data_IF_136151761821
#
_entry.id   IF_136151761821
#
_cell.length_a   1.000
_cell.length_b   1.000
_cell.length_c   1.000
_cell.angle_alpha   90.00
_cell.angle_beta   90.00
_cell.angle_gamma   90.00
#
_symmetry.space_group_name_H-M   'P 1'
#
loop_
_entity.id
_entity.type
_entity.pdbx_description
1 polymer ?
#
# COMPACT_ATOMS: atom_id res chain seq x y z
N UNK A 1 8.48 8.70 -18.74
CA UNK A 1 8.80 7.57 -18.82
C UNK A 1 7.81 6.53 -18.03
N UNK A 2 6.99 5.92 -19.06
CA UNK A 2 6.13 4.86 -18.72
C UNK A 2 6.83 3.59 -17.61
N UNK A 3 5.80 4.14 -16.04
CA UNK A 3 6.10 2.92 -15.74
C UNK A 3 6.14 1.28 -16.07
N UNK A 4 7.03 1.07 -16.29
CA UNK A 4 6.51 -0.54 -17.07
C UNK A 4 6.59 -1.85 -15.36
N UNK A 5 5.27 -1.86 -14.96
CA UNK A 5 4.92 -2.93 -14.71
C UNK A 5 5.08 -3.95 -14.87
N UNK A 6 6.47 -4.69 -13.67
CA UNK A 6 6.75 -5.96 -14.15
C UNK A 6 6.05 -6.81 -12.38
N UNK A 7 5.14 -6.38 -11.85
CA UNK A 7 4.74 -7.90 -10.68
C UNK A 7 4.50 -7.35 -10.02
N UNK A 8 4.53 -8.12 -8.43
CA UNK A 8 4.00 -6.92 -6.88
C UNK A 8 4.46 -8.02 -6.24
N UNK A 9 5.08 -7.39 -5.34
CA UNK A 9 5.81 -8.15 -4.21
C UNK A 9 4.82 -8.16 -3.07
N UNK A 10 4.82 -9.09 -1.84
CA UNK A 10 4.16 -9.69 -0.84
C UNK A 10 4.78 -10.01 0.04
N UNK A 11 5.13 -9.14 1.14
CA UNK A 11 6.00 -9.59 2.13
C UNK A 11 5.23 -9.93 4.00
N UNK A 12 5.35 -11.29 3.99
CA UNK A 12 4.46 -11.87 5.38
C UNK A 12 5.18 -11.54 6.69
N UNK A 13 5.09 -11.48 7.42
CA UNK A 13 5.40 -11.98 8.91
C UNK A 13 5.22 -13.18 9.42
N UNK A 14 6.47 -13.78 10.77
CA UNK A 14 6.23 -14.44 11.19
C UNK A 14 5.01 -15.28 11.68
N UNK A 15 3.73 -14.63 11.44
CA UNK A 15 2.47 -14.97 11.94
C UNK A 15 1.59 -15.06 10.29
N UNK A 16 2.33 -14.86 9.35
CA UNK A 16 1.84 -15.26 7.62
C UNK A 16 1.05 -13.77 7.60
N UNK A 17 1.20 -13.05 8.55
CA UNK A 17 0.20 -11.83 8.43
C UNK A 17 0.76 -10.64 7.25
N UNK A 18 -0.07 -10.25 6.17
CA UNK A 18 0.23 -8.98 5.11
C UNK A 18 1.26 -7.60 5.85
N UNK A 19 2.69 -7.51 5.55
CA UNK A 19 3.03 -6.23 6.01
C UNK A 19 3.62 -5.39 4.86
N UNK A 20 3.54 -5.69 3.99
CA UNK A 20 3.28 -4.90 2.72
C UNK A 20 3.18 -5.49 1.36
N UNK A 21 2.09 -4.90 0.74
CA UNK A 21 2.08 -5.20 -0.77
C UNK A 21 1.94 -4.01 -1.81
N UNK A 22 3.19 -4.09 -2.56
CA UNK A 22 3.94 -3.17 -3.43
C UNK A 22 4.20 -3.69 -4.79
N UNK A 23 3.66 -2.91 -5.81
CA UNK A 23 3.70 -2.90 -7.21
C UNK A 23 5.46 -2.97 -7.11
N UNK A 24 5.59 -3.29 -8.35
CA UNK A 24 7.16 -3.39 -8.88
C UNK A 24 7.56 -2.84 -10.28
N UNK A 25 8.29 -2.15 -10.25
CA UNK A 25 8.40 -1.59 -11.93
C UNK A 25 10.21 -1.72 -12.10
N UNK A 26 10.44 -1.56 -13.21
CA UNK A 26 12.03 -1.12 -13.30
C UNK A 26 12.84 0.02 -12.13
N UNK A 27 14.07 -0.16 -11.73
CA UNK A 27 15.15 -0.39 -10.95
C UNK A 27 14.77 -0.65 -9.31
N UNK A 28 15.71 0.30 -8.48
CA UNK A 28 16.09 -0.27 -7.20
C UNK A 28 14.61 -0.01 -6.33
N UNK A 29 14.58 -0.71 -5.57
CA UNK A 29 13.45 -0.17 -4.11
C UNK A 29 13.53 -0.25 -3.11
N UNK A 30 13.42 0.38 -2.54
CA UNK A 30 13.32 -0.06 -0.59
C UNK A 30 12.80 0.18 -0.07
N UNK A 31 11.95 -0.78 0.55
CA UNK A 31 11.01 -1.25 1.15
C UNK A 31 11.39 -1.65 2.83
N UNK A 32 11.40 -0.10 3.83
CA UNK A 32 11.59 -0.42 5.28
C UNK A 32 10.12 -1.03 5.96
N UNK A 33 9.81 -2.08 6.90
CA UNK A 33 9.03 -2.52 7.40
C UNK A 33 9.50 -2.40 8.78
N UNK A 34 9.23 -1.44 9.57
CA UNK A 34 9.30 -0.75 11.26
C UNK A 34 8.35 -1.03 12.21
N UNK A 35 8.89 -0.90 13.39
CA UNK A 35 7.53 -1.01 14.75
C UNK A 35 6.60 0.27 14.34
N UNK A 36 7.33 1.35 13.91
CA UNK A 36 6.63 2.33 13.87
C UNK A 36 6.16 2.60 12.33
N UNK A 37 4.85 3.64 12.19
CA UNK A 37 4.30 4.28 10.73
C UNK A 37 5.77 4.75 10.33
N UNK A 38 5.83 5.82 11.13
CA UNK A 38 6.56 6.76 10.43
C UNK A 38 8.07 6.71 10.19
N UNK A 39 8.55 4.88 10.25
CA UNK A 39 9.76 4.51 9.91
C UNK A 39 9.59 3.52 8.81
N UNK A 40 8.10 3.39 8.27
CA UNK A 40 7.34 1.97 7.18
C UNK A 40 7.30 2.89 6.26
N UNK A 41 7.72 1.84 5.08
CA UNK A 41 7.22 2.56 3.90
C UNK A 41 6.00 2.73 3.60
N UNK A 42 5.83 3.66 2.85
CA UNK A 42 4.32 4.23 2.48
C UNK A 42 3.47 2.61 2.16
N UNK A 43 1.88 2.35 2.60
CA UNK A 43 1.88 0.86 2.26
C UNK A 43 2.24 -0.08 2.94
N UNK A 44 3.22 -0.16 3.86
CA UNK A 44 3.25 -0.77 4.52
C UNK A 44 2.21 -0.69 6.14
N UNK A 45 2.17 -2.39 6.60
CA UNK A 45 1.84 -2.67 7.96
C UNK A 45 2.95 -2.11 9.22
N UNK A 46 2.72 -1.18 10.24
CA UNK A 46 3.97 -1.00 10.99
C UNK A 46 3.20 -2.40 12.42
N UNK A 47 4.49 -2.34 12.89
CA UNK A 47 4.42 -3.46 14.13
C UNK A 47 5.54 -4.04 14.50
N UNK A 48 5.22 -4.65 15.73
CA UNK A 48 6.46 -5.22 16.14
C UNK A 48 7.31 -6.32 14.81
N UNK A 49 8.37 -6.46 15.30
CA UNK A 49 9.44 -7.41 13.82
C UNK A 49 9.65 -8.68 15.08
N UNK A 50 8.54 -10.03 14.74
CA UNK A 50 8.74 -10.89 15.48
C UNK A 50 9.80 -11.91 14.99
N UNK A 51 10.28 -12.33 15.97
CA UNK A 51 11.51 -13.79 15.45
C UNK A 51 10.92 -14.55 15.02
N UNK A 52 11.28 -15.11 14.08
CA UNK A 52 10.60 -16.23 13.15
C UNK A 52 10.57 -16.19 11.51
N UNK A 53 9.86 -16.73 10.81
CA UNK A 53 10.39 -17.09 9.19
C UNK A 53 9.43 -15.76 8.84
N UNK A 54 10.21 -15.33 8.26
CA UNK A 54 9.40 -14.10 7.08
C UNK A 54 9.56 -14.61 5.57
N UNK A 55 7.96 -14.31 5.02
CA UNK A 55 8.18 -14.56 3.74
C UNK A 55 8.14 -13.43 2.49
N UNK A 56 8.53 -13.77 1.47
CA UNK A 56 9.42 -12.87 0.55
C UNK A 56 8.20 -13.30 -0.57
N UNK A 57 7.41 -13.16 -1.08
CA UNK A 57 7.04 -13.58 -2.42
C UNK A 57 6.68 -12.49 -3.37
N UNK A 58 7.11 -12.80 -4.86
CA UNK A 58 7.62 -11.76 -5.77
C UNK A 58 6.11 -13.26 -6.80
N UNK A 59 5.64 -11.89 -7.06
CA UNK A 59 4.33 -12.53 -8.41
C UNK A 59 4.97 -11.33 -9.92
N UNK A 60 5.36 -12.14 -10.97
CA UNK A 60 5.98 -11.46 -12.18
C UNK A 60 4.52 -12.02 -13.11
N UNK A 61 4.14 -10.57 -13.90
CA UNK A 61 3.53 -10.73 -15.23
C UNK A 61 4.35 -11.23 -16.35
N UNK A 62 4.80 -12.57 -16.28
CA UNK A 62 5.40 -13.38 -17.34
C UNK A 62 5.17 -13.11 -18.46
N UNK A 63 3.68 -13.48 -19.09
CA UNK A 63 3.45 -13.16 -20.65
C UNK A 63 3.76 -11.56 -20.84
N UNK A 64 3.80 -10.41 -19.89
CA UNK A 64 3.82 -9.25 -20.39
C UNK A 64 5.16 -8.82 -20.14
N UNK A 65 6.60 -9.63 -19.35
CA UNK A 65 8.03 -9.17 -19.36
C UNK A 65 8.19 -10.23 -20.15
N UNK A 66 7.86 -10.99 -20.84
CA UNK A 66 8.49 -11.91 -22.45
C UNK A 66 7.81 -10.97 -23.44
N UNK A 67 6.72 -10.06 -23.82
CA UNK A 67 6.47 -9.45 -24.48
C UNK A 67 7.63 -8.26 -24.82
N UNK A 68 8.33 -7.78 -23.53
CA UNK A 68 8.83 -6.60 -23.44
C UNK A 68 10.14 -6.79 -23.60
N UNK A 69 11.19 -7.93 -23.17
CA UNK A 69 12.33 -8.36 -23.01
C UNK A 69 12.74 -8.63 -24.21
N UNK A 70 11.60 -9.55 -25.01
CA UNK A 70 12.27 -10.19 -26.12
C UNK A 70 12.86 -11.61 -26.21
N UNK A 71 13.15 -12.04 -25.05
CA UNK A 71 13.80 -13.24 -24.94
C UNK A 71 15.48 -13.24 -23.90
N UNK A 72 15.17 -11.29 -23.51
CA UNK A 72 16.43 -11.23 -22.38
C UNK A 72 16.24 -10.98 -21.20
N UNK A 73 17.11 -12.02 -20.29
CA UNK A 73 16.60 -12.29 -18.94
C UNK A 73 16.57 -10.86 -17.93
N UNK A 74 15.64 -10.93 -17.12
CA UNK A 74 15.59 -10.04 -16.49
C UNK A 74 16.48 -10.42 -14.66
N UNK A 75 17.25 -9.70 -14.70
CA UNK A 75 18.45 -10.49 -13.34
C UNK A 75 17.48 -9.35 -12.42
N UNK A 76 17.15 -9.96 -11.04
CA UNK A 76 16.78 -9.48 -10.10
C UNK A 76 17.73 -9.47 -8.89
N UNK A 77 17.90 -8.59 -7.80
CA UNK A 77 18.54 -8.98 -6.55
C UNK A 77 17.54 -8.54 -5.24
N UNK A 78 18.01 -9.08 -4.26
CA UNK A 78 16.72 -9.01 -3.13
C UNK A 78 17.90 -8.88 -1.66
N UNK A 79 18.33 -7.67 -1.41
CA UNK A 79 18.79 -7.62 -0.26
C UNK A 79 17.81 -7.11 1.05
N UNK A 80 18.33 -8.24 2.21
CA UNK A 80 17.58 -7.84 3.64
C UNK A 80 18.39 -7.14 4.17
N UNK A 81 18.14 -6.74 5.04
CA UNK A 81 19.18 -5.83 6.24
C UNK A 81 18.19 -5.15 7.49
N UNK A 82 18.56 -5.44 8.25
CA UNK A 82 18.56 -4.78 9.53
C UNK A 82 19.01 -3.21 9.98
N UNK A 83 19.66 -2.47 9.06
CA UNK A 83 19.97 -1.11 9.15
C UNK A 83 18.64 -0.34 9.13
N UNK A 84 19.18 0.69 9.79
CA UNK A 84 18.24 1.63 9.53
C UNK A 84 18.42 2.24 8.29
N UNK A 85 17.26 2.39 7.26
CA UNK A 85 17.31 3.30 6.12
C UNK A 85 16.62 4.23 6.17
N UNK A 86 16.95 5.41 5.28
CA UNK A 86 16.17 6.61 4.80
C UNK A 86 14.92 5.90 4.15
N UNK A 87 13.70 6.19 4.17
CA UNK A 87 12.90 6.14 3.10
C UNK A 87 12.38 7.58 2.79
N UNK A 88 12.16 7.44 1.34
CA UNK A 88 12.24 8.62 0.48
C UNK A 88 10.75 8.83 0.10
N UNK A 89 9.86 7.87 0.76
CA UNK A 89 8.18 8.27 0.82
C UNK A 89 7.98 8.12 2.72
N UNK A 90 7.67 8.70 3.23
CA UNK A 90 7.77 8.99 4.53
C UNK A 90 5.63 9.16 4.69
N UNK A 91 5.09 8.44 5.64
CA UNK A 91 3.62 8.91 5.64
C UNK A 91 3.71 9.87 6.52
N UNK A 92 3.44 11.19 5.93
CA UNK A 92 3.24 11.92 7.17
C UNK A 92 2.75 12.08 8.59
N UNK A 93 2.44 13.01 9.64
CA UNK A 93 1.97 12.32 10.64
C UNK A 93 0.86 11.55 10.63
N UNK A 94 0.95 9.85 11.03
CA UNK A 94 -0.49 8.98 10.71
C UNK A 94 -0.94 9.06 12.13
N UNK A 95 -2.22 9.67 12.37
CA UNK A 95 -2.78 10.17 13.62
C UNK A 95 -3.34 8.96 14.43
N UNK A 96 -3.93 8.10 13.87
CA UNK A 96 -4.78 6.37 14.23
C UNK A 96 -4.11 5.16 13.81
N UNK A 97 -3.17 5.10 13.42
CA UNK A 97 -2.85 3.98 12.67
C UNK A 97 -2.22 2.85 13.09
N UNK A 98 -1.44 3.06 14.17
CA UNK A 98 -0.86 2.16 15.29
C UNK A 98 -1.16 0.91 16.05
N UNK A 99 -2.78 1.19 16.43
CA UNK A 99 -3.43 0.45 17.21
C UNK A 99 -4.25 -0.32 16.28
N UNK A 100 -5.46 1.13 16.19
CA UNK A 100 -6.75 0.23 15.53
C UNK A 100 -6.62 0.08 13.90
N UNK A 101 -5.51 0.25 13.53
CA UNK A 101 -5.00 -0.17 12.25
C UNK A 101 -4.89 -1.58 12.21
N UNK A 102 -3.92 -1.86 13.29
CA UNK A 102 -3.47 -3.75 13.57
C UNK A 102 -4.58 -4.33 13.63
N UNK A 103 -5.47 -3.52 14.51
CA UNK A 103 -6.45 -4.54 15.51
C UNK A 103 -7.45 -4.89 14.43
N UNK A 104 -7.85 -3.76 13.77
CA UNK A 104 -9.20 -3.93 12.42
C UNK A 104 -8.91 -4.14 11.29
N UNK A 105 -7.81 -4.29 10.31
CA UNK A 105 -7.13 -4.74 9.37
C UNK A 105 -6.67 -6.04 9.22
N UNK A 106 -6.02 -6.30 10.46
CA UNK A 106 -5.37 -8.01 10.63
C UNK A 106 -6.70 -8.91 11.30
N UNK A 107 -7.29 -8.49 12.31
CA UNK A 107 -8.83 -9.04 12.63
C UNK A 107 -9.59 -9.20 12.28
N UNK A 108 -9.85 -8.40 10.86
CA UNK A 108 -10.98 -8.34 9.93
C UNK A 108 -12.38 -7.82 10.29
N UNK A 109 -11.63 -6.78 11.66
CA UNK A 109 -13.18 -5.92 12.25
C UNK A 109 -13.42 -4.81 11.41
N UNK A 110 -14.38 -5.21 10.63
CA UNK A 110 -14.99 -3.59 9.88
C UNK A 110 -16.55 -3.29 10.63
N UNK A 111 -16.16 -2.38 10.85
CA UNK A 111 -17.70 -1.85 11.40
C UNK A 111 -18.98 -1.70 10.65
N UNK A 112 -19.14 -2.91 10.13
CA UNK A 112 -20.26 -3.03 9.16
C UNK A 112 -21.89 -2.33 9.76
N UNK A 113 -21.70 -1.77 11.10
CA UNK A 113 -22.67 -1.30 11.14
C UNK A 113 -23.29 -0.08 11.49
N UNK A 114 -21.94 0.95 10.75
CA UNK A 114 -21.27 2.21 11.16
C UNK A 114 -22.33 2.56 9.54
N UNK A 115 -23.68 3.61 9.79
CA UNK A 115 -24.26 4.75 8.80
C UNK A 115 -23.47 5.64 9.02
N UNK A 116 -23.11 6.33 7.83
CA UNK A 116 -22.91 7.76 7.57
C UNK A 116 -23.96 8.74 7.89
N UNK A 117 -25.13 8.42 7.37
CA UNK A 117 -26.56 9.26 7.85
C UNK A 117 -27.84 7.95 7.67
N UNK A 118 -28.83 8.43 9.15
CA UNK A 118 -29.93 7.81 8.68
C UNK A 118 -30.87 8.09 8.00
N UNK A 119 -30.77 9.08 7.51
CA UNK A 119 -31.44 10.02 6.20
C UNK A 119 -31.33 9.70 5.02
N UNK A 120 -32.56 9.14 4.11
CA UNK A 120 -32.27 9.29 2.57
C UNK A 120 -32.36 10.47 2.22
N UNK A 121 -31.00 11.27 1.70
CA UNK A 121 -30.44 11.82 0.48
C UNK A 121 -29.40 11.77 -0.46
N UNK A 122 -29.71 11.96 -1.45
CA UNK A 122 -28.45 12.10 -2.10
C UNK A 122 -27.26 12.31 -1.91
N UNK A 123 -26.09 11.09 -1.89
CA UNK A 123 -24.77 11.79 -2.26
C UNK A 123 -23.71 11.72 -3.01
N UNK A 124 -23.12 12.77 -3.39
CA UNK A 124 -21.92 12.79 -4.40
C UNK A 124 -20.67 12.02 -3.78
N UNK A 125 -20.55 11.12 -4.14
CA UNK A 125 -18.85 10.59 -4.12
C UNK A 125 -18.65 10.11 -5.35
N UNK A 126 -17.26 9.61 -5.07
CA UNK A 126 -16.66 8.72 -5.98
C UNK A 126 -16.31 7.23 -5.51
N UNK A 127 -16.43 6.30 -6.77
CA UNK A 127 -15.51 4.67 -6.27
C UNK A 127 -14.92 4.29 -6.74
N UNK A 128 -14.01 4.79 -7.81
CA UNK A 128 -13.02 4.72 -8.27
C UNK A 128 -11.95 6.00 -8.55
N UNK A 129 -11.01 5.33 -7.52
CA UNK A 129 -9.71 6.47 -7.65
C UNK A 129 -8.23 5.86 -7.26
N UNK A 130 -7.18 6.35 -8.04
CA UNK A 130 -6.04 5.97 -7.65
C UNK A 130 -4.74 6.97 -7.16
N UNK A 131 -3.88 6.95 -6.34
CA UNK A 131 -3.31 7.37 -5.79
C UNK A 131 -1.71 6.90 -6.37
N UNK A 132 -0.73 7.75 -6.24
CA UNK A 132 0.65 7.29 -6.06
C UNK A 132 0.87 5.80 -5.21
N UNK A 133 0.27 5.41 -4.54
CA UNK A 133 0.25 3.92 -4.12
C UNK A 133 0.03 3.09 -4.96
N UNK A 134 -0.29 3.23 -6.19
CA UNK A 134 -0.27 2.25 -7.34
C UNK A 134 0.38 3.23 -8.75
N UNK A 135 -0.62 3.45 -9.27
CA UNK A 135 -0.52 3.98 -10.41
C UNK A 135 -1.21 5.49 -10.62
N UNK A 136 -1.87 5.97 -10.05
CA UNK A 136 -2.17 7.51 -9.85
C UNK A 136 -0.92 8.14 -9.63
N UNK A 137 -1.27 9.53 -10.05
CA UNK A 137 -0.70 10.55 -9.44
C UNK A 137 -0.37 11.57 -8.56
N UNK A 138 -1.02 11.10 -7.62
CA UNK A 138 -1.26 12.25 -6.65
C UNK A 138 -1.20 11.82 -5.36
N UNK A 139 -0.34 12.27 -4.27
CA UNK A 139 -0.80 11.39 -2.91
C UNK A 139 -2.12 11.24 -2.45
N UNK A 140 -2.24 10.56 -1.52
CA UNK A 140 -3.32 10.40 -0.56
C UNK A 140 -3.72 11.19 -0.51
N UNK A 141 -2.71 12.44 0.47
CA UNK A 141 -2.93 13.42 0.74
C UNK A 141 -3.98 14.61 0.20
N UNK A 142 -3.64 14.92 -0.51
CA UNK A 142 -3.73 15.89 -1.96
C UNK A 142 -5.10 15.50 -2.88
N UNK A 143 -5.46 14.03 -2.90
CA UNK A 143 -6.80 13.68 -3.35
C UNK A 143 -7.84 13.24 -2.11
N UNK A 144 -7.55 13.53 -1.37
CA UNK A 144 -8.27 13.92 -0.10
C UNK A 144 -8.28 15.22 -0.24
N UNK A 145 -8.10 16.18 -0.07
CA UNK A 145 -7.99 17.31 -0.16
C UNK A 145 -8.66 17.88 -1.10
N UNK A 146 -8.63 17.00 -2.42
CA UNK A 146 -9.62 17.56 -3.60
C UNK A 146 -11.05 17.11 -3.53
N UNK A 147 -11.01 15.95 -3.13
CA UNK A 147 -12.54 15.17 -2.62
C UNK A 147 -12.77 16.13 -1.70
N UNK A 148 -12.79 16.73 -0.58
CA UNK A 148 -13.29 17.72 0.32
C UNK A 148 -13.50 19.21 -0.34
N UNK A 149 -12.23 19.73 -1.23
CA UNK A 149 -12.77 20.80 -1.96
C UNK A 149 -14.03 20.71 -3.30
N UNK A 150 -13.88 19.39 -3.37
CA UNK A 150 -15.25 19.21 -4.30
C UNK A 150 -16.46 18.50 -3.32
N UNK A 151 -16.46 18.94 -2.25
CA UNK A 151 -17.31 18.61 -1.56
C UNK A 151 -18.26 17.13 -2.05
N UNK A 152 -17.71 16.51 -1.73
CA UNK A 152 -17.97 14.83 -2.10
C UNK A 152 -18.18 13.82 -0.32
N UNK A 153 -19.43 13.33 -0.23
CA UNK A 153 -19.57 12.46 0.91
C UNK A 153 -19.40 11.08 1.06
N UNK A 154 -18.79 11.01 -0.03
CA UNK A 154 -17.42 9.65 0.19
C UNK A 154 -16.41 9.74 -1.16
N UNK A 155 -15.43 8.86 -1.03
CA UNK A 155 -14.20 8.98 -1.85
C UNK A 155 -13.64 7.30 -1.27
N UNK A 156 -13.73 6.93 -2.50
CA UNK A 156 -13.28 5.64 -2.49
C UNK A 156 -12.15 4.82 -3.26
N UNK A 157 -10.49 4.97 -2.37
CA UNK A 157 -9.21 4.52 -3.14
C UNK A 157 -9.34 3.06 -3.53
N UNK A 158 -9.31 2.65 -4.76
CA UNK A 158 -9.27 1.40 -5.12
C UNK A 158 -7.72 1.12 -5.88
N UNK A 159 -7.04 1.27 -5.35
CA UNK A 159 -5.38 1.22 -5.29
C UNK A 159 -5.36 -0.38 -6.04
N UNK A 160 -4.51 -0.64 -7.05
CA UNK A 160 -4.00 -1.43 -7.95
C UNK A 160 -3.21 -2.34 -6.43
N UNK A 161 -3.57 -4.00 -6.71
CA UNK A 161 -2.64 -4.47 -5.42
C UNK A 161 -1.96 -3.98 -4.18
N UNK A 162 -2.75 -2.91 -3.32
CA UNK A 162 -2.16 -2.48 -2.34
C UNK A 162 -3.72 -2.42 -1.12
N UNK A 163 -3.26 -3.43 -0.15
CA UNK A 163 -4.31 -3.32 0.47
C UNK A 163 -3.90 -2.76 1.81
N UNK A 164 -3.10 -1.42 1.89
CA UNK A 164 -2.80 -0.95 3.40
C UNK A 164 -2.38 0.58 2.87
N UNK A 165 -2.90 1.03 2.08
CA UNK A 165 -2.64 2.62 1.61
C UNK A 165 -3.55 3.45 2.19
N UNK A 166 -5.33 3.31 2.58
CA UNK A 166 -5.84 3.90 2.28
C UNK A 166 -6.70 4.41 3.89
N UNK A 167 -6.39 3.47 5.08
CA UNK A 167 -6.45 3.75 6.14
C UNK A 167 -5.79 5.11 7.01
N UNK A 168 -4.94 5.80 6.32
CA UNK A 168 -4.09 6.65 6.69
C UNK A 168 -4.64 7.98 6.66
#
# INVERSE_FOLDING_TARGET
EEHTLMGYLVVRDEKNRIRIQKMLGYGERTIVIARHAKNTTIGGVPGPIGAGTWKIVIYLFAEYIEQILEGVSLPFRIQISDRKTEIQETIGKCLWVDRHYREQLWLGYYNKSSFYSSRGRWYKGDFHTHTHLSDGKESVSSAMRKARMMDLDFYVPTEHNVIYGVGR
#
